data_IF_835216689394
#
_entry.id   IF_835216689394
#
_cell.length_a   1.000
_cell.length_b   1.000
_cell.length_c   1.000
_cell.angle_alpha   90.00
_cell.angle_beta   90.00
_cell.angle_gamma   90.00
#
_symmetry.space_group_name_H-M   'P 1'
#
loop_
_entity.id
_entity.type
_entity.pdbx_description
1 polymer ?
#
# COMPACT_ATOMS: atom_id res chain seq x y z
N UNK A 1 13.74 8.54 -1.48
CA UNK A 1 14.37 7.75 -0.13
C UNK A 1 13.23 7.08 -0.04
N UNK A 2 11.70 7.26 0.53
CA UNK A 2 11.21 6.33 0.74
C UNK A 2 10.82 5.34 0.09
N UNK A 3 10.42 5.80 -1.11
CA UNK A 3 10.03 4.72 -2.37
C UNK A 3 11.24 3.56 -2.71
N UNK A 4 12.33 4.01 -2.52
CA UNK A 4 13.35 2.70 -2.24
C UNK A 4 13.20 1.87 -1.19
N UNK A 5 12.95 2.27 -0.27
CA UNK A 5 12.50 1.28 0.81
C UNK A 5 11.00 0.84 0.80
N UNK A 6 10.18 1.34 -0.02
CA UNK A 6 9.06 0.55 0.04
C UNK A 6 9.22 -0.72 -0.81
N UNK A 7 9.89 -0.33 -1.97
CA UNK A 7 10.44 -1.31 -3.55
C UNK A 7 11.48 -2.41 -2.43
N UNK A 8 12.14 -2.00 -1.76
CA UNK A 8 13.16 -3.23 -1.33
C UNK A 8 12.35 -3.92 0.31
N UNK A 9 11.18 -3.52 0.57
CA UNK A 9 10.33 -4.10 1.68
C UNK A 9 9.33 -4.87 0.91
N UNK A 10 8.78 -4.77 -0.33
CA UNK A 10 7.93 -5.21 -1.49
C UNK A 10 8.80 -6.61 -2.34
N UNK A 11 10.06 -6.31 -2.70
CA UNK A 11 11.50 -7.59 -3.28
C UNK A 11 11.08 -8.48 -2.12
N UNK A 12 11.62 -8.18 -0.31
CA UNK A 12 11.29 -9.17 0.56
C UNK A 12 10.18 -9.66 0.62
N UNK A 13 8.49 -8.65 0.72
CA UNK A 13 7.30 -9.72 0.94
C UNK A 13 7.35 -10.48 -0.26
N UNK A 14 7.77 -10.32 -1.58
CA UNK A 14 7.50 -10.80 -2.68
C UNK A 14 8.47 -12.54 -2.86
N UNK A 15 9.59 -12.45 -1.60
CA UNK A 15 9.91 -13.28 -1.64
C UNK A 15 11.21 -13.74 -2.71
N UNK A 16 11.68 -12.10 -3.46
CA UNK A 16 13.37 -12.72 -4.48
C UNK A 16 14.27 -12.70 -3.88
N UNK A 17 14.83 -13.80 -3.65
CA UNK A 17 16.12 -14.13 -3.47
C UNK A 17 17.31 -13.27 -3.79
N UNK A 18 17.26 -12.17 -4.96
CA UNK A 18 18.16 -11.60 -5.89
C UNK A 18 17.94 -10.01 -5.27
N UNK A 19 18.87 -9.43 -4.69
CA UNK A 19 18.49 -8.04 -4.50
C UNK A 19 18.86 -7.25 -5.71
N UNK A 20 18.11 -6.58 -6.11
CA UNK A 20 18.03 -5.18 -7.09
C UNK A 20 18.66 -4.07 -6.59
N UNK A 21 19.33 -3.46 -7.96
CA UNK A 21 19.88 -2.23 -7.79
C UNK A 21 18.71 -0.88 -8.06
N UNK A 22 18.56 -0.41 -7.11
CA UNK A 22 17.97 0.84 -7.61
C UNK A 22 18.95 2.01 -7.18
N UNK A 23 18.30 3.04 -7.78
CA UNK A 23 18.51 4.41 -8.21
C UNK A 23 17.40 5.52 -7.93
N UNK A 24 17.61 6.82 -8.03
CA UNK A 24 16.37 7.80 -8.08
C UNK A 24 16.76 8.65 -9.29
N UNK A 25 16.24 9.28 -10.28
CA UNK A 25 16.04 10.45 -11.16
C UNK A 25 15.06 11.14 -10.90
N UNK A 26 15.89 12.53 -11.59
CA UNK A 26 15.07 14.13 -11.31
C UNK A 26 15.01 14.82 -9.89
N UNK A 27 14.27 15.56 -9.90
CA UNK A 27 14.21 16.52 -8.79
C UNK A 27 12.91 15.78 -7.57
N UNK A 28 12.14 15.10 -8.27
CA UNK A 28 10.66 14.06 -7.95
C UNK A 28 11.76 12.89 -7.39
N UNK A 29 12.93 12.44 -7.38
CA UNK A 29 13.58 11.83 -7.01
C UNK A 29 12.76 10.23 -7.21
N UNK A 30 12.33 10.07 -8.86
CA UNK A 30 11.28 8.29 -9.14
C UNK A 30 12.52 7.71 -9.29
N UNK A 31 11.99 6.25 -8.49
CA UNK A 31 12.80 5.53 -8.54
C UNK A 31 13.01 4.42 -9.90
N UNK A 32 14.22 4.54 -9.79
CA UNK A 32 14.63 3.38 -10.95
C UNK A 32 15.28 2.26 -10.66
N UNK A 33 14.75 1.13 -11.35
CA UNK A 33 15.22 -0.12 -11.49
C UNK A 33 16.28 -0.47 -12.28
N UNK A 34 17.64 -0.64 -12.22
CA UNK A 34 19.06 -0.92 -12.67
C UNK A 34 18.67 -2.78 -13.55
N UNK A 35 18.02 -2.78 -14.70
CA UNK A 35 18.42 -4.17 -15.24
C UNK A 35 19.75 -5.03 -15.46
N UNK A 36 20.19 -5.80 -15.45
CA UNK A 36 21.06 -6.45 -16.15
C UNK A 36 21.01 -7.21 -17.81
N UNK A 37 19.33 -7.44 -17.86
CA UNK A 37 18.87 -8.32 -18.82
C UNK A 37 18.08 -7.27 -19.94
N UNK A 38 18.08 -6.22 -19.69
CA UNK A 38 16.96 -4.89 -20.81
C UNK A 38 17.09 -3.52 -20.30
N UNK A 39 16.32 -2.63 -20.55
CA UNK A 39 16.33 -1.10 -20.37
C UNK A 39 15.90 -1.02 -18.74
N UNK A 40 16.45 0.18 -18.07
CA UNK A 40 16.11 0.37 -16.75
C UNK A 40 14.24 0.96 -16.79
N UNK A 41 14.14 0.74 -15.59
CA UNK A 41 12.69 0.41 -15.38
C UNK A 41 12.34 1.73 -14.68
N UNK A 42 11.28 2.42 -14.73
CA UNK A 42 11.04 3.98 -13.83
C UNK A 42 9.88 3.92 -13.51
N UNK A 43 9.91 4.66 -11.96
CA UNK A 43 8.32 4.74 -11.54
C UNK A 43 7.79 3.28 -10.79
N UNK A 44 7.88 4.03 -9.29
CA UNK A 44 7.40 3.17 -8.28
C UNK A 44 5.98 1.73 -8.61
N UNK A 45 5.28 2.27 -9.65
CA UNK A 45 3.91 1.12 -10.18
C UNK A 45 4.72 0.44 -11.06
N UNK A 46 5.61 1.25 -12.15
CA UNK A 46 6.25 0.20 -13.03
C UNK A 46 6.88 -0.52 -12.71
N UNK A 47 7.94 -0.46 -11.52
CA UNK A 47 8.99 -1.95 -10.57
C UNK A 47 8.00 -2.50 -10.03
N UNK A 48 7.03 -1.96 -9.24
CA UNK A 48 6.41 -2.74 -8.28
C UNK A 48 5.85 -4.06 -8.80
N UNK A 49 4.94 -3.38 -10.38
CA UNK A 49 4.52 -4.38 -11.37
C UNK A 49 4.86 -5.53 -11.70
N UNK A 50 6.49 -4.68 -12.38
CA UNK A 50 7.60 -6.02 -12.73
C UNK A 50 7.92 -7.08 -11.44
N UNK A 51 8.30 -6.63 -10.51
CA UNK A 51 8.85 -7.15 -9.47
C UNK A 51 7.32 -8.24 -8.85
N UNK A 52 6.55 -8.41 -9.27
CA UNK A 52 5.39 -9.13 -8.84
C UNK A 52 5.27 -10.07 -9.92
N UNK A 53 5.81 -9.63 -11.14
CA UNK A 53 5.54 -10.83 -11.99
C UNK A 53 7.01 -11.26 -12.33
N UNK A 54 8.27 -11.17 -11.88
CA UNK A 54 9.11 -11.87 -11.70
C UNK A 54 9.16 -12.75 -10.07
N UNK A 55 8.59 -12.42 -9.62
CA UNK A 55 8.26 -13.38 -8.29
C UNK A 55 6.83 -14.33 -8.75
N UNK A 56 6.29 -14.29 -10.12
CA UNK A 56 5.62 -15.41 -10.50
C UNK A 56 4.39 -14.91 -9.24
N UNK A 57 3.93 -14.17 -9.30
CA UNK A 57 2.14 -13.61 -8.03
C UNK A 57 1.58 -12.96 -8.93
N UNK A 58 1.17 -13.49 -10.36
CA UNK A 58 0.43 -12.62 -11.22
C UNK A 58 -1.07 -11.98 -10.57
N UNK A 59 -1.22 -13.28 -9.62
CA UNK A 59 -3.10 -12.58 -8.83
C UNK A 59 -3.01 -11.41 -7.93
N UNK A 60 -1.27 -11.32 -7.68
CA UNK A 60 -1.60 -9.91 -7.12
C UNK A 60 -1.69 -8.53 -8.24
N UNK A 61 -1.62 -8.74 -9.33
CA UNK A 61 -2.26 -7.52 -10.03
C UNK A 61 -3.05 -7.44 -10.19
N UNK A 62 -4.46 -8.79 -10.20
CA UNK A 62 -5.95 -9.27 -10.35
C UNK A 62 -6.05 -9.94 -11.32
N UNK A 63 -7.02 -11.18 -10.72
CA UNK A 63 -7.75 -12.70 -11.24
C UNK A 63 -8.29 -11.75 -13.06
N UNK A 64 -8.82 -10.96 -13.13
CA UNK A 64 -9.95 -10.61 -14.58
C UNK A 64 -9.60 -9.17 -14.89
N UNK A 65 -10.01 -8.89 -16.22
CA UNK A 65 -9.49 -7.42 -16.63
C UNK A 65 -10.42 -6.29 -15.77
N UNK A 66 -11.30 -6.41 -15.09
CA UNK A 66 -12.23 -5.30 -14.19
C UNK A 66 -11.29 -5.22 -12.88
N UNK A 67 -10.64 -6.41 -12.26
CA UNK A 67 -10.21 -6.71 -11.14
C UNK A 67 -8.35 -6.19 -11.52
N UNK A 68 -8.23 -6.37 -12.09
CA UNK A 68 -6.78 -5.70 -12.80
C UNK A 68 -6.72 -4.61 -12.86
N UNK A 69 -8.18 -3.44 -13.74
CA UNK A 69 -8.50 -2.40 -13.82
C UNK A 69 -8.47 -1.46 -12.33
N UNK A 70 -8.84 -2.33 -11.18
CA UNK A 70 -9.02 -2.04 -10.18
C UNK A 70 -8.32 -1.85 -9.44
N UNK A 71 -7.05 -2.21 -9.37
CA UNK A 71 -5.55 -2.64 -9.13
C UNK A 71 -5.14 -1.22 -9.85
N UNK A 72 -5.04 -0.92 -10.84
CA UNK A 72 -4.37 0.18 -11.61
C UNK A 72 -4.82 1.09 -11.31
N UNK A 73 -6.31 1.21 -11.19
CA UNK A 73 -7.03 2.55 -10.50
C UNK A 73 -6.29 2.74 -9.25
N UNK A 74 -6.38 1.93 -8.60
CA UNK A 74 -5.42 2.20 -6.82
C UNK A 74 -4.44 2.66 -7.15
N UNK A 75 -3.33 1.84 -7.96
CA UNK A 75 -1.51 2.37 -7.91
C UNK A 75 -1.86 3.69 -8.71
N UNK A 76 -2.64 4.41 -9.37
CA UNK A 76 -2.67 5.44 -10.06
C UNK A 76 -3.00 6.72 -8.93
N UNK A 77 -4.02 6.21 -7.94
CA UNK A 77 -4.66 7.09 -7.53
C UNK A 77 -3.63 7.04 -5.78
N UNK A 78 -2.54 6.30 -5.80
CA UNK A 78 -1.51 6.37 -4.86
C UNK A 78 -0.48 7.28 -5.45
N UNK A 79 -0.12 7.39 -6.47
CA UNK A 79 1.15 8.48 -6.92
C UNK A 79 0.26 9.56 -7.66
N UNK A 80 -0.80 10.00 -7.84
CA UNK A 80 -1.48 11.10 -8.29
C UNK A 80 -2.34 11.97 -7.00
N UNK A 81 -2.99 11.13 -6.19
CA UNK A 81 -3.64 11.96 -5.31
C UNK A 81 -2.69 12.03 -3.61
N UNK A 82 -2.47 10.81 -3.26
CA UNK A 82 -1.67 10.20 -1.88
C UNK A 82 -0.10 10.88 -1.90
N UNK A 83 0.89 10.65 -3.31
CA UNK A 83 2.34 10.69 -2.84
C UNK A 83 2.64 12.57 -2.93
N UNK A 84 1.48 13.40 -3.46
CA UNK A 84 1.86 14.84 -3.80
C UNK A 84 0.83 15.73 -2.91
N UNK A 85 -0.32 14.93 -1.64
CA UNK A 85 -1.03 15.30 -1.18
C UNK A 85 -0.52 16.51 -0.19
N UNK A 86 -1.46 17.67 0.41
CA UNK A 86 -1.04 18.62 1.18
C UNK A 86 -1.21 18.58 2.35
N UNK A 87 -1.74 19.24 3.22
CA UNK A 87 -2.85 18.92 4.65
C UNK A 87 -4.07 18.80 4.50
N UNK A 88 -4.11 19.93 3.57
CA UNK A 88 -5.74 20.33 3.91
C UNK A 88 -6.56 19.02 2.37
N UNK A 89 -5.46 18.11 1.97
CA UNK A 89 -6.11 17.28 0.96
C UNK A 89 -6.52 15.76 1.80
N UNK A 90 -5.56 15.55 2.78
CA UNK A 90 -5.42 14.42 3.78
C UNK A 90 -7.30 14.82 4.02
N UNK A 91 -8.00 15.24 4.83
CA UNK A 91 -9.33 15.06 4.76
C UNK A 91 -9.81 14.45 4.14
N UNK A 92 -10.30 15.02 2.57
CA UNK A 92 -10.85 14.30 1.79
C UNK A 92 -10.62 13.25 1.50
N UNK A 93 -9.54 12.92 0.86
CA UNK A 93 -8.44 11.47 0.93
C UNK A 93 -9.38 10.85 1.88
N UNK A 94 -8.94 10.82 3.30
CA UNK A 94 -9.43 9.59 3.99
C UNK A 94 -11.57 9.91 4.22
N UNK A 95 -11.83 10.77 3.89
CA UNK A 95 -13.63 10.64 3.76
C UNK A 95 -13.36 9.83 2.39
N UNK A 96 -13.03 9.70 1.67
CA UNK A 96 -13.71 9.07 0.22
C UNK A 96 -12.89 8.21 0.84
N UNK A 97 -11.53 7.63 1.28
CA UNK A 97 -11.46 6.37 1.24
C UNK A 97 -11.95 5.23 2.26
N UNK A 98 -12.60 6.15 3.51
CA UNK A 98 -13.89 5.80 4.36
C UNK A 98 -14.97 4.97 4.03
N UNK A 99 -15.27 6.01 2.61
CA UNK A 99 -16.38 5.58 2.51
C UNK A 99 -16.80 4.10 1.39
N UNK A 100 -15.39 4.68 0.66
CA UNK A 100 -14.93 3.51 -0.59
C UNK A 100 -14.85 1.94 0.00
N UNK A 101 -14.24 2.08 1.34
CA UNK A 101 -14.02 0.94 2.23
C UNK A 101 -14.97 0.20 3.14
N UNK A 102 -16.13 0.72 3.15
CA UNK A 102 -17.32 0.62 3.84
C UNK A 102 -17.37 -1.15 3.40
N UNK A 103 -17.55 -1.46 2.56
CA UNK A 103 -18.16 -2.62 1.97
C UNK A 103 -16.97 -3.55 1.73
N UNK A 104 -16.13 -3.17 1.74
CA UNK A 104 -14.85 -4.25 1.21
C UNK A 104 -13.50 -4.36 2.07
N UNK A 105 -12.68 -5.55 1.89
CA UNK A 105 -12.03 -6.09 3.14
C UNK A 105 -10.79 -5.65 2.33
N UNK A 106 -10.32 -5.34 0.75
CA UNK A 106 -9.12 -4.75 0.05
C UNK A 106 -9.67 -3.73 -0.78
N UNK A 107 -8.67 -3.07 -1.10
CA UNK A 107 -8.96 -1.88 -1.94
C UNK A 107 -9.79 -2.40 -3.55
N UNK A 108 -8.97 -3.24 -3.89
CA UNK A 108 -9.44 -3.99 -5.26
C UNK A 108 -10.54 -5.05 -4.86
N UNK A 109 -11.38 -4.96 -3.51
CA UNK A 109 -12.71 -5.85 -3.64
C UNK A 109 -12.08 -7.02 -2.52
N UNK A 110 -12.35 -8.05 -2.63
CA UNK A 110 -12.52 -9.30 -1.85
C UNK A 110 -10.82 -9.93 -2.21
N UNK A 111 -9.61 -9.92 -2.35
CA UNK A 111 -8.63 -10.19 -2.47
C UNK A 111 -7.49 -8.94 -2.15
N UNK A 112 -6.25 -9.79 -2.15
CA UNK A 112 -5.47 -8.69 -1.18
C UNK A 112 -4.29 -8.66 -2.75
N UNK A 113 -4.02 -7.54 -2.91
CA UNK A 113 -3.40 -7.28 -4.31
C UNK A 113 -2.30 -6.34 -3.86
N UNK A 114 -1.40 -6.02 -5.03
CA UNK A 114 -0.48 -5.02 -4.57
C UNK A 114 -0.89 -3.78 -4.86
N UNK A 115 -2.12 -3.13 -5.00
CA UNK A 115 -2.68 -1.54 -4.70
C UNK A 115 -3.10 -1.57 -3.06
N UNK A 116 -3.04 -2.52 -2.27
CA UNK A 116 -3.00 -2.74 -0.90
C UNK A 116 -1.93 -2.23 -0.41
N UNK A 117 -0.49 -3.37 -0.81
CA UNK A 117 0.82 -3.01 -0.67
C UNK A 117 1.27 -1.51 -0.60
N UNK A 118 1.04 -0.93 -1.96
CA UNK A 118 1.24 0.37 -1.85
C UNK A 118 0.58 1.31 -1.51
N UNK A 119 -0.44 0.99 -1.26
CA UNK A 119 -1.46 2.49 -0.62
C UNK A 119 -0.80 2.32 0.68
N UNK A 120 -0.94 1.39 1.68
CA UNK A 120 -0.79 1.09 2.93
C UNK A 120 0.65 1.84 3.44
N UNK A 121 1.86 2.18 2.50
CA UNK A 121 3.19 2.25 2.69
C UNK A 121 3.13 4.03 2.48
N UNK A 122 1.56 4.21 1.47
CA UNK A 122 1.85 5.44 1.15
C UNK A 122 1.25 6.56 1.85
N UNK A 123 0.15 6.16 2.83
CA UNK A 123 -0.87 6.74 3.84
C UNK A 123 -0.40 6.36 5.37
N UNK A 124 0.98 5.62 5.57
CA UNK A 124 1.63 4.96 6.71
C UNK A 124 1.61 6.30 7.49
N UNK A 125 2.14 7.53 6.86
CA UNK A 125 2.91 8.45 7.57
C UNK A 125 1.68 9.51 7.83
N UNK A 126 0.38 9.56 7.11
CA UNK A 126 -1.11 10.10 7.69
C UNK A 126 -1.73 9.33 8.94
N UNK A 127 -1.48 7.75 9.47
CA UNK A 127 -1.90 7.41 9.94
C UNK A 127 -1.60 7.57 11.20
N UNK A 128 -0.28 7.23 10.92
CA UNK A 128 0.58 7.59 12.30
C UNK A 128 0.23 8.88 12.75
N UNK A 129 0.09 10.09 12.08
CA UNK A 129 -0.04 11.41 12.62
C UNK A 129 -1.76 11.30 13.02
N UNK A 130 -2.73 10.52 13.01
CA UNK A 130 -4.02 10.92 13.15
C UNK A 130 -4.35 10.90 14.49
N UNK A 131 -4.90 11.59 16.03
CA UNK A 131 -5.39 11.64 16.52
C UNK A 131 -6.34 10.01 16.95
N UNK A 132 -6.41 9.85 17.95
CA UNK A 132 -7.46 8.40 18.24
C UNK A 132 -8.77 8.87 17.88
N UNK A 133 -9.65 9.67 18.09
CA UNK A 133 -10.86 10.48 17.53
C UNK A 133 -11.21 10.31 16.37
N UNK A 134 -9.77 10.83 15.69
CA UNK A 134 -9.57 10.80 14.13
C UNK A 134 -9.50 9.58 13.15
N UNK A 135 -8.89 8.25 14.23
CA UNK A 135 -9.01 7.00 13.62
C UNK A 135 -9.56 6.39 14.06
N UNK A 136 -11.20 7.24 14.72
CA UNK A 136 -12.44 6.04 15.13
C UNK A 136 -13.46 6.48 14.04
N UNK A 137 -13.07 8.20 13.90
CA UNK A 137 -14.05 9.06 12.20
C UNK A 137 -14.03 7.98 11.12
N UNK A 138 -12.59 7.54 10.93
CA UNK A 138 -12.32 6.98 9.89
C UNK A 138 -11.92 5.57 9.91
N UNK A 139 -13.07 4.81 10.67
CA UNK A 139 -13.09 3.15 11.08
C UNK A 139 -12.54 2.34 9.57
N UNK A 140 -12.95 2.75 8.86
CA UNK A 140 -13.16 1.72 7.90
C UNK A 140 -11.06 1.55 6.93
N UNK A 141 -10.68 2.94 6.89
CA UNK A 141 -9.45 3.19 6.47
C UNK A 141 -8.34 2.41 7.84
N UNK A 142 -8.93 3.41 9.24
CA UNK A 142 -8.35 2.05 10.00
C UNK A 142 -7.67 0.81 10.13
N UNK A 143 -9.25 0.15 9.84
CA UNK A 143 -9.99 -1.06 10.08
C UNK A 143 -8.85 -1.75 8.31
N UNK A 144 -8.98 -1.42 7.39
CA UNK A 144 -7.58 -2.04 6.33
C UNK A 144 -6.76 -1.64 7.02
N UNK A 145 -6.45 -0.75 7.28
CA UNK A 145 -4.96 -0.05 7.65
C UNK A 145 -4.20 -1.23 8.92
N UNK A 146 -4.95 -1.65 9.75
CA UNK A 146 -4.93 -2.58 10.46
C UNK A 146 -4.69 -3.85 9.90
N UNK A 147 -5.87 -4.56 9.27
CA UNK A 147 -5.51 -5.32 8.48
C UNK A 147 -4.05 -5.87 7.44
N UNK A 148 -4.15 -5.10 6.39
CA UNK A 148 -2.44 -4.43 6.08
C UNK A 148 -1.95 -4.98 6.83
N UNK A 149 -1.04 -3.91 8.01
CA UNK A 149 -0.24 -3.68 8.64
C UNK A 149 0.32 -5.20 9.30
N UNK A 150 -0.38 -6.29 9.49
CA UNK A 150 -0.58 -7.07 10.29
C UNK A 150 -0.87 -8.41 9.00
N UNK A 151 -0.73 -7.99 7.57
CA UNK A 151 -0.79 -9.05 6.23
C UNK A 151 1.01 -9.89 6.40
N UNK A 152 0.88 -10.65 6.28
CA UNK A 152 2.14 -11.47 6.18
C UNK A 152 3.58 -10.97 5.18
N UNK A 153 4.52 -10.26 5.97
CA UNK A 153 5.33 -9.87 5.39
C UNK A 153 5.50 -8.68 4.80
N UNK A 154 4.11 -7.56 4.77
CA UNK A 154 3.75 -6.24 4.47
C UNK A 154 4.28 -5.34 5.17
N UNK A 155 4.58 -5.02 6.36
CA UNK A 155 4.57 -3.77 7.49
C UNK A 155 5.93 -4.10 7.19
N UNK A 156 7.00 -4.97 6.97
CA UNK A 156 8.39 -5.05 7.52
C UNK A 156 9.03 -3.86 8.37
N UNK A 157 10.09 -3.07 7.60
CA UNK A 157 10.52 -1.56 8.74
C UNK A 157 9.73 -0.92 9.36
N UNK A 158 7.88 -0.84 9.11
CA UNK A 158 7.49 0.13 9.33
C UNK A 158 6.91 0.05 10.86
N UNK A 159 6.79 0.91 11.64
CA UNK A 159 6.46 0.92 12.94
C UNK A 159 4.57 0.73 13.49
N UNK A 160 4.17 -0.58 13.89
CA UNK A 160 2.97 -0.67 13.57
C UNK A 160 2.41 -0.05 14.47
N UNK A 161 1.37 0.68 13.90
CA UNK A 161 0.16 1.58 14.63
C UNK A 161 -0.73 1.35 15.35
N UNK A 162 -1.06 1.33 16.68
CA UNK A 162 -2.41 0.71 17.33
C UNK A 162 -3.77 1.71 16.38
N UNK A 163 -4.38 0.67 16.52
CA UNK A 163 -6.22 0.67 16.35
C UNK A 163 -6.57 0.46 17.11
N UNK A 164 -7.27 1.45 17.40
CA UNK A 164 -7.99 0.89 18.47
C UNK A 164 -9.39 0.05 18.18
N UNK A 165 -9.45 -1.41 18.73
CA UNK A 165 -10.99 -2.26 18.23
C UNK A 165 -12.31 -2.03 19.42
N UNK A 166 -13.09 -1.33 18.96
CA UNK A 166 -14.16 -1.27 19.99
C UNK A 166 -14.88 -2.49 19.98
N UNK A 167 -14.39 -3.49 21.50
CA UNK A 167 -15.00 -4.75 21.30
C UNK A 167 -16.72 -4.65 21.28
N UNK A 168 -17.24 -5.32 20.80
CA UNK A 168 -18.73 -5.52 21.19
C UNK A 168 -18.95 -6.16 21.97
N UNK A 169 -17.92 -7.55 22.51
CA UNK A 169 -17.80 -8.19 23.59
C UNK A 169 -16.87 -8.58 24.37
N UNK A 170 -17.40 -8.00 25.95
CA UNK A 170 -16.30 -8.41 26.53
C UNK A 170 -15.82 -9.99 26.62
N UNK A 171 -14.08 -10.27 26.61
CA UNK A 171 -13.10 -11.58 26.49
C UNK A 171 -13.75 -11.68 27.82
N UNK A 172 -14.62 -12.45 28.06
CA UNK A 172 -14.93 -13.12 29.33
C UNK A 172 -15.50 -14.54 29.29
N UNK A 173 -14.93 -15.53 29.44
CA UNK A 173 -15.46 -16.88 30.00
C UNK A 173 -16.13 -17.73 28.81
N UNK A 174 -15.09 -17.98 28.34
CA UNK A 174 -15.20 -20.09 27.82
C UNK A 174 -13.83 -20.61 28.00
#
# INVERSE_FOLDING_TARGET
>A
MMALRELSSLEKALGLKKPNKYSTQGDKKVPVLHSSNGPALVGLVTISTHLVREAKLPKLLGGSAEHKALVQQWMEYRLTKVDGCHKEDIKTILKDLNSYLEDKVYLAGNQFTLADTLMYYGIHHIIVGLAVQEKEKHMNVTRWFDHIQHYPSVRHHLPPVVVLRNRVYTSGYH
#
